data_IF_708640124048
#
_entry.id   IF_708640124048
#
_cell.length_a   1.000
_cell.length_b   1.000
_cell.length_c   1.000
_cell.angle_alpha   90.00
_cell.angle_beta   90.00
_cell.angle_gamma   90.00
#
_symmetry.space_group_name_H-M   'P 1'
#
loop_
_entity.id
_entity.type
_entity.pdbx_description
1 polymer ?
#
# COMPACT_ATOMS: atom_id res chain seq x y z
N UNK A 1 13.30 -15.42 -9.98
CA UNK A 1 14.29 -15.97 -8.73
C UNK A 1 14.40 -15.37 -7.53
N UNK A 2 14.99 -14.05 -8.31
CA UNK A 2 15.46 -12.37 -6.97
C UNK A 2 13.91 -12.50 -5.81
N UNK A 3 12.88 -12.21 -6.91
CA UNK A 3 11.90 -11.34 -5.81
C UNK A 3 11.44 -12.24 -4.79
N UNK A 4 11.25 -13.59 -5.20
CA UNK A 4 10.75 -14.39 -4.11
C UNK A 4 12.31 -14.87 -2.85
N UNK A 5 13.20 -14.26 -3.04
CA UNK A 5 14.20 -14.81 -1.93
C UNK A 5 14.09 -13.17 -0.87
N UNK A 6 13.94 -11.70 -1.55
CA UNK A 6 14.24 -10.57 -1.41
C UNK A 6 12.84 -10.87 -0.25
N UNK A 7 11.35 -11.57 -0.85
CA UNK A 7 10.15 -11.58 0.33
C UNK A 7 10.37 -12.37 1.47
N UNK A 8 11.46 -13.19 1.22
CA UNK A 8 11.57 -14.03 2.39
C UNK A 8 12.73 -13.70 3.67
N UNK A 9 13.07 -12.73 3.40
CA UNK A 9 14.24 -12.21 3.64
C UNK A 9 13.64 -11.15 4.36
N UNK A 10 12.13 -10.77 4.09
CA UNK A 10 11.60 -9.41 4.63
C UNK A 10 11.79 -8.59 4.31
N UNK A 11 12.43 -8.42 2.88
CA UNK A 11 12.48 -7.26 2.00
C UNK A 11 11.64 -6.74 1.23
N UNK A 12 10.28 -6.40 1.71
CA UNK A 12 9.30 -5.64 1.62
C UNK A 12 9.50 -4.37 0.55
N UNK A 13 8.59 -4.71 -1.09
CA UNK A 13 8.46 -4.20 -2.02
C UNK A 13 8.40 -2.48 -2.06
N UNK A 14 9.28 -1.56 -2.25
CA UNK A 14 10.15 -0.37 -1.91
C UNK A 14 8.83 0.72 -2.62
N UNK A 15 7.98 1.33 -1.55
CA UNK A 15 6.98 1.93 -1.44
C UNK A 15 7.31 3.20 -2.19
N UNK A 16 7.32 3.18 -3.42
CA UNK A 16 7.41 4.09 -4.32
C UNK A 16 7.31 5.76 -3.90
N UNK A 17 7.97 6.77 -4.12
CA UNK A 17 7.73 8.20 -3.96
C UNK A 17 6.28 8.67 -4.41
N UNK A 18 5.84 8.20 -5.58
CA UNK A 18 4.73 8.31 -6.00
C UNK A 18 3.46 7.51 -5.57
N UNK A 19 3.49 7.16 -4.75
CA UNK A 19 2.54 6.00 -3.95
C UNK A 19 1.64 6.49 -3.16
N UNK A 20 0.41 6.99 -3.32
CA UNK A 20 -0.30 7.58 -1.74
C UNK A 20 -0.23 7.48 -0.70
N UNK A 21 -0.26 8.36 0.05
CA UNK A 21 0.32 8.03 1.63
C UNK A 21 -0.68 7.54 2.56
N UNK A 22 -1.55 7.72 2.07
CA UNK A 22 -2.59 6.50 2.95
C UNK A 22 -2.77 5.10 2.45
N UNK A 23 -1.88 4.76 1.01
CA UNK A 23 -1.70 3.43 0.67
C UNK A 23 -0.81 3.29 1.23
N UNK A 24 0.86 3.68 1.10
CA UNK A 24 1.76 3.59 1.98
C UNK A 24 1.88 2.92 3.50
N UNK A 25 0.47 4.16 4.25
CA UNK A 25 0.39 3.80 5.48
C UNK A 25 -0.26 2.67 5.90
N UNK A 26 -1.41 2.07 4.97
CA UNK A 26 -1.99 0.69 5.01
C UNK A 26 -0.99 -0.71 4.73
N UNK A 27 -0.12 -0.40 3.92
CA UNK A 27 0.98 -1.08 3.37
C UNK A 27 1.91 -1.00 4.74
N UNK A 28 2.38 -0.39 5.62
CA UNK A 28 3.31 -0.17 6.29
C UNK A 28 2.36 -0.63 7.31
N UNK A 29 1.03 -1.42 7.67
CA UNK A 29 -0.05 -1.69 8.95
C UNK A 29 -0.19 -3.17 8.40
N UNK A 30 -0.20 -3.58 7.20
CA UNK A 30 0.04 -4.96 6.40
C UNK A 30 0.96 -6.08 7.19
N UNK A 31 2.15 -5.31 6.68
CA UNK A 31 3.33 -5.57 6.64
C UNK A 31 3.36 -5.11 8.24
N UNK A 32 2.98 -5.10 9.50
CA UNK A 32 3.00 -5.27 10.15
C UNK A 32 4.31 -6.44 10.67
N UNK A 33 5.76 -6.71 11.67
CA UNK A 33 6.21 -7.51 11.82
C UNK A 33 5.60 -8.65 12.83
N UNK A 34 5.27 -8.17 13.27
CA UNK A 34 3.63 -9.10 14.71
C UNK A 34 2.46 -9.53 13.39
N UNK A 35 2.10 -10.57 13.56
CA UNK A 35 0.87 -10.65 12.59
C UNK A 35 -0.46 -9.99 13.41
N UNK A 36 -0.54 -10.34 14.79
CA UNK A 36 -2.01 -9.86 15.53
C UNK A 36 -1.79 -8.47 15.33
N UNK A 37 -0.76 -7.48 15.15
CA UNK A 37 -0.74 -5.63 14.59
C UNK A 37 -1.20 -6.05 13.15
N UNK A 38 -1.19 -7.03 11.86
CA UNK A 38 -1.94 -6.75 10.69
C UNK A 38 -3.41 -6.65 10.84
N UNK A 39 -4.23 -5.80 10.16
CA UNK A 39 -5.38 -5.80 9.58
C UNK A 39 -5.45 -6.29 8.81
N UNK A 40 -6.80 -7.26 9.74
CA UNK A 40 -7.56 -7.75 8.66
C UNK A 40 -8.16 -7.36 7.44
N UNK A 41 -8.82 -9.06 6.77
CA UNK A 41 -8.88 -8.38 5.63
C UNK A 41 -10.36 -7.42 5.57
N UNK A 42 -11.59 -7.42 6.48
CA UNK A 42 -12.52 -6.87 7.05
C UNK A 42 -11.82 -5.19 7.18
N UNK A 43 -10.88 -4.59 8.39
CA UNK A 43 -10.66 -3.22 8.69
C UNK A 43 -9.75 -2.79 6.98
N UNK A 44 -9.30 -3.55 6.06
CA UNK A 44 -8.94 -3.42 4.78
C UNK A 44 -10.03 -2.88 3.91
N UNK A 45 -10.91 -4.02 3.63
CA UNK A 45 -11.73 -3.31 3.12
C UNK A 45 -12.91 -2.26 3.15
N UNK A 46 -12.82 -2.04 4.76
CA UNK A 46 -13.39 -0.80 5.00
C UNK A 46 -12.83 0.42 5.12
N UNK A 47 -11.03 0.74 5.25
CA UNK A 47 -10.35 1.49 4.90
C UNK A 47 -10.41 1.81 3.23
N UNK A 48 -10.35 0.99 2.27
CA UNK A 48 -10.87 1.36 1.21
C UNK A 48 -11.68 1.44 0.93
N UNK A 49 -13.31 1.32 1.52
CA UNK A 49 -14.62 1.99 0.90
C UNK A 49 -14.66 3.49 1.14
N UNK A 50 -13.77 3.54 2.68
CA UNK A 50 -14.11 4.96 3.45
C UNK A 50 -12.98 6.01 2.17
N UNK A 51 -12.01 5.63 1.66
CA UNK A 51 -11.22 6.48 0.92
C UNK A 51 -11.79 7.01 -0.32
N UNK A 52 -13.08 5.84 -0.87
CA UNK A 52 -13.86 6.25 -2.13
C UNK A 52 -14.71 7.34 -1.70
N UNK A 53 -15.15 7.62 -0.39
CA UNK A 53 -16.18 8.91 -0.25
C UNK A 53 -15.21 10.36 -0.43
N UNK A 54 -13.77 10.06 -0.25
CA UNK A 54 -13.04 11.11 -0.19
C UNK A 54 -12.30 11.37 -1.48
N UNK A 55 -13.06 12.57 -2.27
CA UNK A 55 -12.61 12.28 -3.91
C UNK A 55 -11.15 13.33 -3.91
N UNK A 56 -10.41 13.63 -2.68
CA UNK A 56 -8.90 14.29 -2.46
C UNK A 56 -7.87 13.30 -2.53
N UNK A 57 -8.63 12.46 -2.17
CA UNK A 57 -7.56 10.70 -2.05
C UNK A 57 -7.84 9.82 -3.28
N UNK A 58 -8.40 10.03 -3.70
CA UNK A 58 -8.98 9.18 -5.10
C UNK A 58 -8.01 10.13 -5.95
N UNK A 59 -8.04 11.35 -6.03
CA UNK A 59 -7.20 12.26 -6.80
C UNK A 59 -5.48 12.26 -6.78
N UNK A 60 -5.53 11.69 -5.73
CA UNK A 60 -4.08 11.64 -5.24
C UNK A 60 -3.99 9.88 -6.13
N UNK A 61 -4.49 9.11 -6.08
CA UNK A 61 -4.41 7.49 -6.61
C UNK A 61 -4.21 7.97 -8.28
N UNK A 62 -5.15 8.80 -8.97
CA UNK A 62 -5.42 8.77 -9.96
C UNK A 62 -3.86 9.93 -10.61
N UNK A 63 -3.54 10.57 -9.55
CA UNK A 63 -1.67 11.53 -9.91
C UNK A 63 -0.60 10.57 -9.56
N UNK A 64 -1.27 9.52 -8.96
CA UNK A 64 0.09 8.68 -8.73
C UNK A 64 0.07 7.72 -10.33
N UNK A 65 -1.10 7.07 -11.02
CA UNK A 65 -1.31 6.49 -11.35
C UNK A 65 -0.66 6.81 -12.99
N UNK A 66 -0.93 8.46 -13.00
CA UNK A 66 -0.57 8.75 -14.42
C UNK A 66 1.45 8.64 -13.97
N UNK A 67 1.73 9.16 -13.14
CA UNK A 67 3.22 8.99 -12.86
C UNK A 67 4.09 7.37 -12.72
N UNK A 68 3.36 6.23 -12.79
CA UNK A 68 3.83 5.11 -13.08
C UNK A 68 4.49 5.17 -14.37
N UNK A 69 5.86 5.42 -14.86
CA UNK A 69 6.70 5.59 -15.86
C UNK A 69 7.19 4.55 -15.08
N UNK A 70 7.66 3.43 -15.76
CA UNK A 70 8.29 2.28 -15.38
C UNK A 70 9.42 2.72 -16.49
N UNK A 71 10.60 3.01 -15.94
CA UNK A 71 11.90 2.79 -16.56
C UNK A 71 12.87 1.21 -16.06
#
# INVERSE_FOLDING_TARGET
MIVLIEICEGLRSIILKSTPLCYAELLKRYWNINPEKRPTALEIHETILNWKNYPEILAEFLKSDDKMVIE
#
